data_IF_324862476320
#
_entry.id   IF_324862476320
#
_cell.length_a   1.000
_cell.length_b   1.000
_cell.length_c   1.000
_cell.angle_alpha   90.00
_cell.angle_beta   90.00
_cell.angle_gamma   90.00
#
_symmetry.space_group_name_H-M   'P 1'
#
loop_
_entity.id
_entity.type
_entity.pdbx_description
1 polymer ?
#
# COMPACT_ATOMS: atom_id res chain seq x y z
N UNK A 1 33.72 -13.62 -29.61
CA UNK A 1 32.34 -14.51 -30.02
C UNK A 1 31.20 -14.38 -28.39
N UNK A 2 30.81 -13.78 -28.68
CA UNK A 2 29.80 -13.58 -27.06
C UNK A 2 28.17 -13.92 -27.73
N UNK A 3 28.83 -15.90 -26.92
CA UNK A 3 27.59 -16.42 -26.88
C UNK A 3 26.21 -16.26 -26.79
N UNK A 4 25.35 -15.91 -27.48
CA UNK A 4 23.89 -15.90 -27.15
C UNK A 4 23.52 -16.29 -25.92
N UNK A 5 22.88 -15.98 -25.12
CA UNK A 5 22.39 -16.77 -23.57
C UNK A 5 21.22 -17.58 -24.14
N UNK A 6 20.68 -18.96 -23.80
CA UNK A 6 19.86 -19.67 -24.17
C UNK A 6 18.78 -19.06 -23.54
N UNK A 7 17.22 -19.25 -23.72
CA UNK A 7 16.26 -19.03 -22.93
C UNK A 7 16.27 -19.36 -21.68
N UNK A 8 16.80 -20.83 -21.47
CA UNK A 8 16.97 -21.59 -19.95
C UNK A 8 17.67 -20.81 -19.17
N UNK A 9 19.08 -20.66 -19.46
CA UNK A 9 19.89 -20.24 -18.42
C UNK A 9 19.11 -18.05 -18.08
N UNK A 10 18.33 -17.38 -18.66
CA UNK A 10 18.05 -16.78 -18.10
C UNK A 10 16.53 -17.08 -16.90
N UNK A 11 15.86 -18.24 -17.51
CA UNK A 11 14.81 -18.48 -16.15
C UNK A 11 15.66 -19.24 -14.94
N UNK A 12 16.20 -19.65 -15.11
CA UNK A 12 17.30 -20.26 -14.26
C UNK A 12 18.09 -18.99 -13.32
N UNK A 13 19.31 -18.03 -13.84
CA UNK A 13 19.30 -16.60 -13.29
C UNK A 13 18.21 -15.58 -12.55
N UNK A 14 16.82 -15.43 -13.33
CA UNK A 14 16.22 -15.04 -12.57
C UNK A 14 15.70 -15.81 -11.41
N UNK A 15 15.47 -17.16 -10.96
CA UNK A 15 14.57 -17.83 -10.05
C UNK A 15 16.16 -17.83 -9.08
N UNK A 16 16.89 -17.95 -9.14
CA UNK A 16 18.33 -17.57 -8.30
C UNK A 16 18.06 -16.20 -7.74
N UNK A 17 18.30 -15.25 -8.63
CA UNK A 17 17.83 -13.44 -8.28
C UNK A 17 16.97 -13.40 -7.16
N UNK A 18 15.51 -14.13 -7.79
CA UNK A 18 14.64 -13.88 -6.74
C UNK A 18 14.52 -14.72 -5.01
N UNK A 19 15.29 -15.99 -5.32
CA UNK A 19 15.44 -16.18 -3.83
C UNK A 19 16.38 -15.73 -3.01
N UNK A 20 17.59 -14.92 -3.70
CA UNK A 20 18.46 -14.51 -2.95
C UNK A 20 17.95 -12.88 -2.55
N UNK A 21 16.73 -12.13 -3.01
CA UNK A 21 16.26 -11.35 -2.87
C UNK A 21 15.41 -11.31 -1.53
N UNK A 22 14.99 -12.76 -1.66
CA UNK A 22 13.80 -13.25 -0.47
C UNK A 22 14.62 -13.69 0.49
N UNK A 23 15.95 -14.58 0.42
CA UNK A 23 16.42 -14.62 1.75
C UNK A 23 17.38 -13.44 2.30
N UNK A 24 17.33 -12.08 1.08
CA UNK A 24 18.31 -11.02 1.88
C UNK A 24 17.08 -9.87 2.52
N UNK A 25 15.48 -10.07 2.07
CA UNK A 25 14.47 -9.54 3.07
C UNK A 25 14.44 -10.07 4.36
N UNK A 26 14.69 -11.14 4.19
CA UNK A 26 14.02 -12.25 6.02
C UNK A 26 15.15 -11.81 6.47
N UNK A 27 16.75 -11.40 6.18
CA UNK A 27 17.61 -11.49 6.84
C UNK A 27 17.93 -9.70 7.53
N UNK A 28 17.28 -9.12 6.82
CA UNK A 28 17.32 -7.54 6.80
C UNK A 28 15.75 -6.97 7.35
N UNK A 29 14.98 -7.84 8.04
CA UNK A 29 13.47 -7.08 8.32
C UNK A 29 12.78 -6.40 7.50
N UNK A 30 13.04 -7.29 5.64
CA UNK A 30 11.90 -6.84 5.22
C UNK A 30 12.73 -4.66 4.21
N UNK A 31 13.67 -4.48 4.61
CA UNK A 31 13.71 -3.10 4.40
C UNK A 31 14.51 -3.20 3.29
N UNK A 32 13.79 -2.56 2.31
CA UNK A 32 14.61 -2.40 0.81
C UNK A 32 15.63 -1.45 1.08
N UNK A 33 15.84 -0.55 1.67
CA UNK A 33 16.92 -0.12 2.00
C UNK A 33 18.30 -0.74 2.38
N UNK A 34 18.34 -1.63 2.76
CA UNK A 34 19.55 -2.24 3.47
C UNK A 34 20.26 -2.45 2.38
N UNK A 35 22.09 -2.79 2.18
CA UNK A 35 22.41 -2.34 1.26
C UNK A 35 22.62 -4.02 0.34
N UNK A 36 22.12 -4.94 1.56
CA UNK A 36 22.22 -6.41 0.84
C UNK A 36 21.05 -6.37 -0.52
N UNK A 37 19.49 -5.89 0.62
CA UNK A 37 18.27 -6.11 -0.27
C UNK A 37 18.85 -4.92 -1.57
N UNK A 38 19.00 -3.65 -1.54
CA UNK A 38 19.41 -2.75 -2.70
C UNK A 38 20.26 -3.72 -3.77
N UNK A 39 21.52 -4.52 -3.43
CA UNK A 39 21.99 -5.26 -4.47
C UNK A 39 21.28 -6.51 -4.94
N UNK A 40 20.76 -6.77 -3.76
CA UNK A 40 19.79 -8.23 -4.80
C UNK A 40 18.47 -7.46 -5.49
N UNK A 41 18.06 -6.88 -5.44
CA UNK A 41 17.07 -6.02 -6.25
C UNK A 41 17.44 -5.12 -7.54
N UNK A 42 18.80 -4.83 -7.52
CA UNK A 42 19.49 -4.31 -8.79
C UNK A 42 19.58 -5.22 -9.41
N UNK A 43 20.42 -6.52 -9.04
CA UNK A 43 20.24 -7.77 -9.79
C UNK A 43 19.13 -8.40 -10.40
N UNK A 44 18.22 -8.14 -9.59
CA UNK A 44 17.12 -8.80 -9.80
C UNK A 44 16.31 -8.02 -11.23
N UNK A 45 16.35 -6.97 -11.16
CA UNK A 45 15.86 -5.79 -12.16
C UNK A 45 16.02 -6.06 -13.72
N UNK A 46 17.91 -5.93 -13.36
CA UNK A 46 18.63 -6.55 -14.53
C UNK A 46 18.42 -7.53 -15.73
N UNK A 47 17.52 -8.38 -14.54
CA UNK A 47 17.03 -9.81 -15.43
C UNK A 47 15.27 -9.75 -15.64
N UNK A 48 15.44 -7.97 -15.74
CA UNK A 48 13.56 -8.11 -16.01
C UNK A 48 13.29 -8.68 -16.95
N UNK A 49 12.07 -9.32 -17.02
CA UNK A 49 11.57 -10.56 -18.44
C UNK A 49 10.26 -9.30 -19.21
N UNK A 50 10.15 -8.13 -18.79
CA UNK A 50 9.19 -7.33 -19.32
C UNK A 50 9.69 -6.07 -19.75
N UNK A 51 9.69 -5.96 -21.06
CA UNK A 51 10.92 -4.59 -21.41
C UNK A 51 10.01 -3.54 -21.03
N UNK A 52 8.55 -3.38 -21.19
CA UNK A 52 7.69 -2.31 -20.90
C UNK A 52 6.66 -2.61 -20.14
N UNK A 53 7.31 -2.96 -18.80
CA UNK A 53 6.40 -3.33 -17.41
C UNK A 53 5.33 -2.56 -17.26
N UNK A 54 5.37 -1.37 -17.00
CA UNK A 54 3.91 -0.35 -17.24
C UNK A 54 2.67 -0.73 -17.81
N UNK A 55 2.95 -1.27 -19.04
CA UNK A 55 2.16 -1.30 -20.18
C UNK A 55 1.84 -2.86 -20.44
N UNK A 56 2.29 -3.66 -19.86
CA UNK A 56 2.34 -4.98 -19.88
C UNK A 56 0.86 -5.76 -18.88
N UNK A 57 0.03 -4.85 -19.09
CA UNK A 57 -1.67 -5.18 -18.77
C UNK A 57 -2.23 -6.50 -17.80
N UNK A 58 -1.47 -7.51 -18.56
CA UNK A 58 -2.08 -8.64 -18.15
C UNK A 58 -1.01 -9.02 -17.11
N UNK A 59 0.47 -8.73 -17.04
CA UNK A 59 1.43 -9.30 -15.63
C UNK A 59 0.91 -7.90 -14.78
N UNK A 60 0.53 -7.02 -15.16
CA UNK A 60 0.16 -6.03 -13.81
C UNK A 60 -1.32 -6.34 -13.31
N UNK A 61 -2.30 -6.79 -14.12
CA UNK A 61 -3.33 -7.42 -13.30
C UNK A 61 -3.75 -8.26 -12.44
N UNK A 62 -4.13 -8.23 -11.21
CA UNK A 62 -4.09 -9.26 -10.00
C UNK A 62 -4.12 -8.73 -8.58
N UNK A 63 -3.96 -9.31 -7.60
CA UNK A 63 -3.88 -9.65 -6.06
C UNK A 63 -2.18 -9.45 -6.04
N UNK A 64 -1.99 -8.63 -5.23
CA UNK A 64 -0.05 -8.27 -4.72
C UNK A 64 -0.15 -7.94 -3.35
N UNK A 65 0.48 -8.98 -2.83
CA UNK A 65 0.64 -8.96 -1.20
C UNK A 65 2.22 -8.40 -1.25
N UNK A 66 2.54 -7.40 -0.48
CA UNK A 66 3.44 -6.64 -0.25
C UNK A 66 4.82 -7.27 0.90
N UNK A 67 5.71 -7.77 0.44
CA UNK A 67 6.49 -8.71 0.87
C UNK A 67 7.81 -7.89 1.33
N UNK A 68 8.13 -6.93 1.09
CA UNK A 68 8.95 -5.55 1.94
C UNK A 68 8.14 -5.25 3.39
N UNK A 69 9.59 -4.57 4.03
CA UNK A 69 8.85 -4.02 5.08
C UNK A 69 7.73 -2.73 5.10
N UNK A 70 6.82 -2.41 5.38
CA UNK A 70 5.63 -1.36 5.16
C UNK A 70 6.10 0.10 5.53
N UNK A 71 6.52 0.79 4.50
CA UNK A 71 6.63 2.07 4.47
C UNK A 71 6.04 3.16 4.78
N UNK A 72 5.51 2.98 5.81
CA UNK A 72 4.37 4.03 6.54
C UNK A 72 4.92 5.09 7.15
N UNK A 73 4.85 6.08 7.76
CA UNK A 73 5.70 7.03 8.10
C UNK A 73 5.24 7.33 9.65
N UNK A 74 5.71 6.91 10.14
CA UNK A 74 5.81 7.40 11.95
C UNK A 74 5.73 6.24 12.36
N UNK A 75 6.02 5.37 12.14
CA UNK A 75 5.83 3.97 12.69
C UNK A 75 6.79 3.97 13.76
N UNK A 76 6.67 3.14 15.23
CA UNK A 76 7.62 3.04 16.06
C UNK A 76 7.79 1.65 16.44
N UNK A 77 8.74 1.40 16.69
CA UNK A 77 8.96 -0.44 17.11
C UNK A 77 8.34 -1.24 18.20
N UNK A 78 8.14 -2.06 18.32
CA UNK A 78 7.42 -2.92 19.40
C UNK A 78 8.60 -4.00 19.57
N UNK A 79 8.40 -4.31 20.81
CA UNK A 79 8.79 -5.40 21.39
C UNK A 79 9.65 -7.06 20.73
N UNK A 80 8.22 -7.06 20.13
CA UNK A 80 7.88 -8.17 19.64
C UNK A 80 8.49 -8.46 17.98
N UNK A 81 9.39 -7.15 17.61
CA UNK A 81 10.02 -6.55 16.47
C UNK A 81 8.90 -6.56 15.33
N UNK A 82 7.26 -6.24 15.80
CA UNK A 82 6.14 -5.38 14.51
C UNK A 82 6.58 -3.99 14.57
N UNK A 83 5.90 -3.20 13.97
CA UNK A 83 5.84 -1.08 14.07
C UNK A 83 4.49 -1.17 14.53
N UNK A 84 4.18 -0.66 15.12
CA UNK A 84 3.17 0.02 15.71
C UNK A 84 2.50 1.57 14.93
N UNK A 85 1.83 1.98 14.22
CA UNK A 85 0.83 2.73 13.17
C UNK A 85 -0.11 3.44 14.07
N UNK A 86 -0.36 4.49 13.61
CA UNK A 86 -1.75 4.98 14.13
C UNK A 86 -2.51 5.22 12.79
N UNK A 87 -3.99 5.11 12.67
CA UNK A 87 -4.86 5.12 11.77
C UNK A 87 -5.02 6.20 10.99
N UNK A 88 -4.89 7.50 12.08
CA UNK A 88 -4.44 8.71 11.10
C UNK A 88 -3.19 8.61 9.79
N UNK A 89 -1.91 8.32 10.60
CA UNK A 89 -1.35 7.94 9.26
C UNK A 89 -1.43 6.54 8.13
N UNK A 90 -2.17 6.08 8.41
CA UNK A 90 -2.39 4.85 7.19
C UNK A 90 -3.56 5.67 6.54
N UNK A 91 -4.53 6.87 6.56
CA UNK A 91 -5.46 6.98 5.92
C UNK A 91 -5.54 7.99 5.79
N UNK A 92 -4.72 9.26 5.84
CA UNK A 92 -4.00 10.45 5.36
C UNK A 92 -4.87 11.34 7.30
N UNK A 93 -5.06 10.67 7.91
CA UNK A 93 -6.22 11.51 9.28
C UNK A 93 -7.45 11.66 8.57
N UNK A 94 -8.05 10.59 7.52
CA UNK A 94 -9.29 11.07 7.68
C UNK A 94 -10.53 9.99 7.89
N UNK A 95 -10.11 8.88 8.68
CA UNK A 95 -10.97 8.72 9.50
C UNK A 95 -10.35 8.60 11.39
N UNK A 96 -11.32 8.51 12.31
CA UNK A 96 -11.77 8.54 13.38
C UNK A 96 -11.93 7.15 14.32
N UNK A 97 -10.66 6.98 15.39
CA UNK A 97 -9.65 8.05 16.26
C UNK A 97 -8.54 8.20 15.42
N UNK A 98 -8.13 9.32 15.33
CA UNK A 98 -6.46 9.19 14.31
C UNK A 98 -5.57 8.97 14.95
N UNK A 99 -5.07 9.30 16.56
CA UNK A 99 -4.34 8.41 16.91
C UNK A 99 -4.63 6.67 17.75
N UNK A 100 -5.61 6.37 17.08
CA UNK A 100 -5.62 4.85 17.36
C UNK A 100 -4.58 4.03 17.06
N UNK A 101 -3.52 3.52 17.97
CA UNK A 101 -2.69 2.86 17.61
C UNK A 101 -2.97 1.30 17.10
N UNK A 102 -2.33 0.48 16.24
CA UNK A 102 -2.37 -0.39 15.18
C UNK A 102 -1.18 -1.04 14.89
N UNK A 103 -1.22 -2.42 14.20
CA UNK A 103 0.16 -3.14 13.75
C UNK A 103 -0.77 -3.62 12.67
N UNK A 104 -0.04 -3.75 11.56
CA UNK A 104 -0.31 -4.36 10.18
C UNK A 104 -0.07 -5.48 10.24
N UNK A 105 -1.33 -5.93 9.81
CA UNK A 105 -0.97 -7.79 9.56
C UNK A 105 -0.67 -7.93 8.32
N UNK A 106 -1.39 -7.38 7.17
CA UNK A 106 -0.72 -7.37 5.92
C UNK A 106 -0.75 -6.10 4.88
N UNK A 107 -0.22 -6.11 3.95
CA UNK A 107 -0.48 -4.84 2.99
C UNK A 107 -0.47 -5.65 1.85
N UNK A 108 -1.44 -5.03 0.54
CA UNK A 108 -1.84 -5.90 -0.63
C UNK A 108 -2.41 -4.51 -1.30
N UNK A 109 -1.90 -4.82 -2.46
CA UNK A 109 -2.16 -4.14 -3.89
C UNK A 109 -3.05 -4.38 -4.79
N UNK A 110 -4.55 -4.56 -5.13
CA UNK A 110 -4.92 -5.25 -5.78
C UNK A 110 -5.03 -4.46 -7.02
N UNK A 111 -4.90 -5.11 -8.52
CA UNK A 111 -4.45 -4.44 -9.68
C UNK A 111 -5.39 -4.18 -10.96
N UNK A 112 -6.86 -4.06 -11.24
CA UNK A 112 -7.96 -4.66 -11.93
C UNK A 112 -8.16 -3.38 -12.93
N UNK A 113 -8.59 -3.48 -14.24
CA UNK A 113 -8.80 -3.06 -14.99
C UNK A 113 -10.32 -2.10 -14.29
N UNK A 114 -10.09 -0.81 -14.97
CA UNK A 114 -11.33 0.15 -14.68
C UNK A 114 -12.28 0.62 -16.00
N UNK A 115 -13.21 0.21 -16.00
CA UNK A 115 -14.08 0.21 -17.55
C UNK A 115 -12.50 -0.16 -18.63
N UNK A 116 -13.49 -0.16 -19.93
CA UNK A 116 -12.66 -0.23 -21.27
C UNK A 116 -11.68 0.59 -21.58
N UNK A 117 -11.26 1.23 -20.42
CA UNK A 117 -9.82 2.32 -20.65
C UNK A 117 -8.23 1.57 -20.57
N UNK A 118 -7.34 2.56 -20.05
CA UNK A 118 -5.97 2.59 -19.95
C UNK A 118 -6.04 2.40 -18.29
N UNK A 119 -7.04 2.71 -17.63
CA UNK A 119 -7.07 3.03 -16.20
C UNK A 119 -7.49 1.22 -15.42
N UNK A 120 -6.53 1.50 -14.08
CA UNK A 120 -6.32 0.28 -13.24
C UNK A 120 -6.30 1.02 -12.03
N UNK A 121 -7.31 -0.25 -10.65
CA UNK A 121 -7.04 0.15 -9.22
C UNK A 121 -5.00 0.41 -9.12
N UNK A 122 -5.44 0.89 -8.04
CA UNK A 122 -3.73 1.26 -7.58
C UNK A 122 -4.26 1.16 -5.74
N UNK A 123 -5.07 0.84 -5.13
CA UNK A 123 -5.56 0.51 -3.62
C UNK A 123 -4.48 0.18 -2.95
N UNK A 124 -4.20 0.74 -1.79
CA UNK A 124 -3.45 0.09 -0.80
C UNK A 124 -4.27 -0.22 0.19
N UNK A 125 -4.49 -1.88 0.03
CA UNK A 125 -5.58 -2.36 1.16
C UNK A 125 -4.34 -2.71 2.54
N UNK A 126 -4.66 -2.36 3.72
CA UNK A 126 -4.04 -2.54 5.12
C UNK A 126 -4.92 -3.67 6.05
N UNK A 127 -4.64 -4.66 5.80
CA UNK A 127 -5.39 -4.95 6.85
C UNK A 127 -4.79 -5.30 8.61
N UNK A 128 -5.26 -4.62 9.76
CA UNK A 128 -4.67 -4.33 11.03
C UNK A 128 -5.33 -4.71 11.73
N UNK A 129 -5.15 -4.58 13.23
CA UNK A 129 -5.55 -4.96 14.60
C UNK A 129 -4.95 -4.06 15.29
N UNK A 130 -6.49 -3.36 16.43
CA UNK A 130 -5.90 -2.57 17.44
C UNK A 130 -4.69 -2.69 18.42
N UNK A 131 -4.43 -2.39 19.10
CA UNK A 131 -3.51 -2.24 20.07
C UNK A 131 -3.87 -1.02 21.38
N UNK A 132 -4.68 -0.26 21.29
CA UNK A 132 -5.25 0.36 22.59
C UNK A 132 -6.16 0.24 23.24
N UNK A 133 -7.19 -1.27 22.29
CA UNK A 133 -8.36 -1.62 23.06
C UNK A 133 -8.49 -2.84 24.38
N UNK A 134 -9.00 -3.19 25.25
CA UNK A 134 -9.27 -4.64 25.77
C UNK A 134 -9.05 -5.58 25.02
N UNK A 135 -10.44 -5.42 24.04
CA UNK A 135 -10.45 -6.19 23.44
C UNK A 135 -9.83 -6.54 21.87
N UNK A 136 -8.73 -6.29 21.03
CA UNK A 136 -8.28 -5.82 19.96
C UNK A 136 -9.38 -6.50 18.86
N UNK A 137 -9.73 -5.27 17.97
CA UNK A 137 -10.19 -5.34 16.70
C UNK A 137 -9.72 -5.49 15.60
N UNK A 138 -10.70 -6.29 14.81
CA UNK A 138 -9.18 -6.21 13.16
C UNK A 138 -10.08 -5.48 12.45
N UNK A 139 -9.69 -4.74 11.42
CA UNK A 139 -10.40 -4.21 10.11
C UNK A 139 -9.36 -3.85 9.02
N UNK A 140 -9.65 -3.12 8.10
CA UNK A 140 -9.35 -3.02 7.06
C UNK A 140 -9.55 -1.56 6.60
N UNK A 141 -7.93 -0.80 6.28
CA UNK A 141 -7.76 0.56 5.46
C UNK A 141 -7.89 0.22 3.92
N UNK A 142 -8.37 0.42 3.36
CA UNK A 142 -8.16 0.97 1.65
C UNK A 142 -8.15 2.26 1.53
N UNK A 143 -6.61 2.63 0.77
CA UNK A 143 -6.46 3.94 0.22
C UNK A 143 -6.87 3.77 -0.95
N UNK A 144 -7.93 4.28 -1.83
CA UNK A 144 -8.27 4.18 -2.55
C UNK A 144 -7.59 4.66 -3.86
N UNK A 145 -6.84 4.30 -5.21
CA UNK A 145 -6.28 4.97 -5.82
C UNK A 145 -6.47 3.88 -7.06
N UNK A 146 -5.45 5.00 -8.73
CA UNK A 146 -6.05 4.86 -9.96
C UNK A 146 -4.59 4.92 -10.45
N UNK A 147 -4.60 3.77 -11.55
CA UNK A 147 -3.12 4.26 -12.10
C UNK A 147 -3.34 4.18 -13.54
N UNK A 148 -2.29 4.54 -14.54
CA UNK A 148 -2.64 4.34 -15.86
C UNK A 148 -0.87 4.50 -16.49
N UNK A 149 -0.40 3.60 -17.81
CA UNK A 149 0.76 4.29 -18.46
C UNK A 149 0.90 5.45 -18.66
N UNK A 150 1.93 5.57 -17.89
CA UNK A 150 2.53 7.25 -18.61
C UNK A 150 4.06 7.15 -19.28
N UNK A 151 4.63 5.79 -18.80
CA UNK A 151 5.53 5.63 -20.36
C UNK A 151 5.80 3.87 -20.37
N UNK A 152 6.85 3.20 -20.89
CA UNK A 152 7.61 2.02 -20.35
C UNK A 152 7.48 1.40 -19.49
N UNK A 153 7.57 2.49 -18.05
CA UNK A 153 8.36 2.33 -17.43
C UNK A 153 7.48 2.82 -15.72
N UNK A 154 7.05 3.60 -16.42
CA UNK A 154 6.45 4.52 -15.18
C UNK A 154 5.10 4.51 -15.47
N UNK A 155 4.33 4.56 -14.24
CA UNK A 155 2.57 4.59 -13.83
C UNK A 155 2.27 5.83 -13.79
N UNK A 156 1.19 6.79 -14.02
CA UNK A 156 0.86 7.96 -13.11
C UNK A 156 -0.45 7.31 -12.06
N UNK A 157 0.00 7.84 -11.09
CA UNK A 157 -0.95 7.54 -9.47
C UNK A 157 -1.57 8.59 -9.15
N UNK A 158 -3.03 8.44 -8.59
CA UNK A 158 -3.73 9.26 -8.32
C UNK A 158 -4.38 8.52 -7.10
N UNK A 159 -4.79 9.16 -5.82
CA UNK A 159 -5.60 8.63 -5.27
C UNK A 159 -7.28 9.35 -5.34
N UNK A 160 -8.30 8.16 -4.89
CA UNK A 160 -9.33 8.89 -4.90
C UNK A 160 -10.38 9.16 -4.08
N UNK A 161 -9.95 8.35 -2.80
CA UNK A 161 -10.88 8.53 -1.61
C UNK A 161 -10.09 7.27 -0.88
N UNK A 162 -10.57 6.60 -0.21
CA UNK A 162 -10.35 5.61 0.91
C UNK A 162 -11.61 5.12 1.97
N UNK A 163 -11.55 3.71 2.35
CA UNK A 163 -12.44 2.84 3.35
C UNK A 163 -11.81 2.35 4.41
N UNK A 164 -12.61 2.78 5.39
CA UNK A 164 -12.37 1.98 6.68
C UNK A 164 -13.69 0.95 7.01
N UNK A 165 -12.94 -0.06 7.56
CA UNK A 165 -14.41 -1.56 7.21
C UNK A 165 -13.58 -2.55 8.36
N UNK A 166 -14.84 -3.22 9.25
CA UNK A 166 -14.64 -4.05 10.36
C UNK A 166 -13.80 -5.51 9.17
N UNK A 167 -13.34 -6.27 9.44
CA UNK A 167 -13.12 -7.37 9.55
C UNK A 167 -14.34 -8.39 9.56
N UNK A 168 -14.31 -9.37 8.58
CA UNK A 168 -15.74 -10.15 8.57
C UNK A 168 -16.02 -10.99 9.83
N UNK A 169 -14.72 -11.19 10.80
CA UNK A 169 -15.02 -11.60 12.30
C UNK A 169 -15.41 -10.54 13.29
N UNK A 170 -14.74 -10.04 12.81
CA UNK A 170 -14.96 -8.52 14.01
C UNK A 170 -16.24 -7.77 14.85
N UNK A 171 -16.39 -7.90 16.06
CA UNK A 171 -17.25 -7.73 16.83
C UNK A 171 -18.18 -6.20 16.29
N UNK A 172 -19.19 -6.21 15.70
CA UNK A 172 -19.77 -4.95 15.27
C UNK A 172 -19.92 -3.88 16.27
N UNK A 173 -20.40 -4.41 16.95
CA UNK A 173 -21.50 -3.51 18.13
C UNK A 173 -19.98 -2.65 18.65
N UNK A 174 -19.12 -3.44 18.95
CA UNK A 174 -17.65 -2.91 19.89
C UNK A 174 -17.32 -1.91 18.13
N UNK A 175 -17.28 -2.24 17.06
CA UNK A 175 -16.57 -1.23 16.14
C UNK A 175 -16.91 -0.41 15.56
N UNK A 176 -18.56 -0.15 15.77
CA UNK A 176 -19.53 0.52 16.18
C UNK A 176 -19.28 1.77 17.01
N UNK A 177 -18.75 1.73 18.35
CA UNK A 177 -18.75 1.98 19.45
C UNK A 177 -16.96 3.14 18.96
N UNK A 178 -16.11 2.21 18.29
CA UNK A 178 -15.00 2.98 18.78
C UNK A 178 -14.73 3.54 17.46
N UNK A 179 -15.07 3.32 16.53
CA UNK A 179 -14.88 4.29 15.35
C UNK A 179 -16.13 5.23 14.61
N UNK A 180 -17.71 4.48 15.17
CA UNK A 180 -19.17 5.14 14.93
C UNK A 180 -19.30 6.64 15.54
N UNK A 181 -18.23 7.61 16.50
CA UNK A 181 -18.42 8.54 16.68
C UNK A 181 -17.19 9.44 16.55
N UNK A 182 -17.41 10.51 15.08
CA UNK A 182 -16.60 11.57 15.14
C UNK A 182 -16.18 12.31 15.81
N UNK A 183 -17.00 12.56 16.63
CA UNK A 183 -16.62 13.73 17.51
C UNK A 183 -15.93 13.10 19.03
N UNK A 184 -15.72 11.67 19.11
CA UNK A 184 -15.06 10.59 20.23
C UNK A 184 -13.11 11.29 20.59
N UNK A 185 -12.93 11.84 19.83
CA UNK A 185 -11.58 12.25 19.61
C UNK A 185 -10.92 13.77 20.09
N UNK A 186 -10.06 13.27 21.14
CA UNK A 186 -9.68 14.43 21.60
C UNK A 186 -9.27 15.72 20.64
N UNK A 187 -9.85 16.97 20.72
CA UNK A 187 -9.75 18.03 20.28
C UNK A 187 -8.24 18.46 19.91
N UNK A 188 -8.33 18.62 18.59
CA UNK A 188 -7.16 18.85 18.11
C UNK A 188 -6.54 20.47 18.53
N UNK A 189 -5.62 21.22 18.66
CA UNK A 189 -5.04 22.09 19.19
C UNK A 189 -5.41 23.08 17.54
N UNK A 190 -5.62 24.44 17.81
CA UNK A 190 -6.00 25.12 16.72
C UNK A 190 -4.99 25.40 15.40
N UNK A 191 -3.95 25.10 15.52
CA UNK A 191 -3.16 24.83 14.03
C UNK A 191 -3.11 23.31 13.43
N UNK A 192 -3.52 22.61 13.90
CA UNK A 192 -3.82 21.85 13.54
C UNK A 192 -5.45 21.20 12.42
N UNK A 193 -5.76 22.22 13.46
CA UNK A 193 -7.24 22.39 12.31
C UNK A 193 -7.56 23.20 11.31
N UNK A 194 -6.35 24.46 11.33
CA UNK A 194 -6.35 24.99 10.11
C UNK A 194 -5.38 24.44 9.50
N UNK A 195 -4.40 23.88 9.68
CA UNK A 195 -3.93 22.80 8.70
C UNK A 195 -4.30 21.73 7.79
N UNK A 196 -5.24 21.38 8.38
CA UNK A 196 -6.93 20.29 7.67
C UNK A 196 -7.58 20.96 7.28
N UNK A 197 -7.61 22.65 7.50
CA UNK A 197 -8.73 23.03 6.60
C UNK A 197 -8.09 23.56 5.07
N UNK A 198 -6.71 23.75 5.15
CA UNK A 198 -6.01 24.42 3.53
C UNK A 198 -5.97 23.01 3.02
N UNK A 199 -5.69 21.50 3.94
CA UNK A 199 -5.30 20.26 3.31
C UNK A 199 -6.96 20.15 2.47
N UNK A 200 -7.94 20.50 2.94
CA UNK A 200 -9.38 20.06 2.64
C UNK A 200 -9.57 21.02 1.78
N UNK A 201 -9.28 22.30 1.67
CA UNK A 201 -9.36 23.41 0.82
C UNK A 201 -9.07 22.85 -0.90
N UNK A 202 -7.10 22.50 -0.75
CA UNK A 202 -6.39 21.84 -1.72
C UNK A 202 -6.52 20.51 -2.24
N UNK A 203 -7.22 19.82 -1.60
CA UNK A 203 -7.65 18.55 -2.05
C UNK A 203 -8.88 18.43 -2.37
N UNK A 204 -9.63 19.03 -2.43
CA UNK A 204 -11.26 19.26 -2.56
C UNK A 204 -11.79 17.77 -1.99
N UNK A 205 -10.72 17.59 -0.62
CA UNK A 205 -11.40 16.91 0.43
C UNK A 205 -12.98 16.68 1.06
N UNK A 206 -13.93 15.63 -0.03
CA UNK A 206 -15.28 15.56 0.73
C UNK A 206 -14.57 14.83 2.14
N UNK A 207 -15.29 15.44 3.43
CA UNK A 207 -15.35 14.48 4.25
C UNK A 207 -15.94 13.39 4.06
N UNK A 208 -15.85 12.38 5.60
CA UNK A 208 -16.27 10.68 5.13
C UNK A 208 -17.83 10.71 5.33
N UNK A 209 -18.37 10.08 4.68
CA UNK A 209 -19.43 9.68 5.56
C UNK A 209 -19.86 8.84 6.39
N UNK A 210 -21.18 8.94 7.14
CA UNK A 210 -21.40 8.20 8.15
C UNK A 210 -21.16 7.33 8.19
N UNK A 211 -20.94 6.50 9.16
CA UNK A 211 -20.90 5.00 9.20
C UNK A 211 -22.15 4.11 8.89
N UNK A 212 -21.80 3.11 8.03
CA UNK A 212 -22.98 2.31 7.53
C UNK A 212 -23.42 1.49 8.46
N UNK A 213 -24.77 1.77 9.26
CA UNK A 213 -25.23 1.26 9.96
C UNK A 213 -25.50 -0.18 9.91
N UNK A 214 -24.90 -0.95 8.65
CA UNK A 214 -25.46 -2.39 8.19
C UNK A 214 -23.88 -3.22 8.21
N UNK A 215 -22.67 -2.12 7.72
CA UNK A 215 -21.78 -3.02 7.65
C UNK A 215 -20.49 -2.71 8.53
N UNK A 216 -21.10 -1.37 9.20
CA UNK A 216 -19.83 -0.39 9.97
C UNK A 216 -18.75 0.29 8.88
N UNK A 217 -19.10 0.18 7.78
CA UNK A 217 -18.34 1.02 6.64
C UNK A 217 -18.54 2.54 6.78
N UNK A 218 -16.94 3.18 6.47
CA UNK A 218 -16.97 4.39 6.09
C UNK A 218 -15.73 4.81 5.06
N UNK A 219 -16.44 5.83 5.13
CA UNK A 219 -15.99 6.13 2.93
C UNK A 219 -15.60 7.74 3.22
N UNK A 220 -14.46 7.72 2.29
CA UNK A 220 -14.27 9.13 1.90
C UNK A 220 -14.14 9.40 0.48
N UNK A 221 -14.19 10.08 -0.12
CA UNK A 221 -13.76 10.95 -1.61
C UNK A 221 -12.77 12.12 -1.73
N UNK A 222 -11.39 11.92 -2.64
CA UNK A 222 -10.95 13.38 -2.51
C UNK A 222 -11.24 13.81 -4.56
N UNK A 223 -11.94 14.54 -4.38
CA UNK A 223 -12.38 14.94 -5.89
C UNK A 223 -11.11 15.58 -6.86
N UNK A 224 -9.88 16.37 -5.90
CA UNK A 224 -8.47 16.37 -6.18
C UNK A 224 -7.39 15.95 -5.68
N UNK A 225 -7.08 14.90 -6.15
CA UNK A 225 -5.74 14.45 -5.50
C UNK A 225 -4.57 15.06 -6.30
N UNK A 226 -3.39 15.24 -5.82
CA UNK A 226 -2.80 15.39 -6.69
C UNK A 226 -1.46 14.19 -7.42
N UNK A 227 -1.25 14.14 -8.47
CA UNK A 227 -0.66 13.12 -9.27
C UNK A 227 0.70 13.06 -8.68
N UNK A 228 0.95 11.71 -8.96
CA UNK A 228 1.97 10.92 -8.10
C UNK A 228 3.03 10.34 -9.96
N UNK A 229 3.85 9.71 -9.47
CA UNK A 229 4.80 8.75 -10.41
C UNK A 229 5.30 7.43 -9.83
N UNK A 230 5.28 6.53 -9.87
CA UNK A 230 6.01 4.90 -9.77
C UNK A 230 6.56 4.66 -11.12
N UNK A 231 7.56 4.30 -10.68
CA UNK A 231 7.98 3.80 -11.63
C UNK A 231 8.34 1.67 -11.40
N UNK A 232 7.80 1.40 -12.54
CA UNK A 232 7.83 -0.62 -12.10
C UNK A 232 9.31 -0.74 -12.62
N UNK A 233 10.14 -1.28 -11.97
CA UNK A 233 11.66 -1.72 -11.82
C UNK A 233 11.51 -3.09 -12.03
N UNK A 234 10.47 -3.93 -12.01
CA UNK A 234 10.43 -5.56 -12.35
C UNK A 234 9.55 -5.73 -12.21
N UNK A 235 9.00 -6.49 -13.22
CA UNK A 235 7.49 -7.58 -13.17
C UNK A 235 7.80 -8.82 -13.98
N UNK A 236 7.08 -9.85 -13.34
CA UNK A 236 6.61 -10.92 -14.07
C UNK A 236 5.73 -11.91 -13.75
N UNK A 237 5.24 -13.03 -13.82
CA UNK A 237 4.44 -13.84 -13.24
C UNK A 237 4.22 -13.76 -12.01
N UNK A 238 4.84 -13.75 -10.62
CA UNK A 238 4.65 -13.61 -10.07
C UNK A 238 5.05 -12.67 -8.70
N UNK A 239 5.98 -11.89 -9.44
CA UNK A 239 7.08 -10.77 -8.45
C UNK A 239 6.73 -9.55 -8.93
N UNK A 240 6.38 -8.03 -8.35
CA UNK A 240 6.24 -7.03 -9.21
C UNK A 240 7.09 -6.10 -7.94
N UNK A 241 8.25 -4.70 -8.62
CA UNK A 241 8.69 -4.14 -7.69
C UNK A 241 8.82 -2.76 -8.37
N UNK A 242 8.41 -1.87 -7.51
CA UNK A 242 7.91 -0.45 -7.51
C UNK A 242 8.69 0.40 -6.59
N UNK A 243 9.05 2.01 -7.26
CA UNK A 243 9.93 2.91 -6.89
C UNK A 243 8.61 3.75 -7.06
N UNK A 244 8.30 4.43 -5.41
CA UNK A 244 7.59 5.95 -5.36
C UNK A 244 8.23 6.60 -5.82
N UNK A 245 7.91 8.07 -6.41
CA UNK A 245 8.59 9.48 -6.81
C UNK A 245 9.74 9.97 -5.44
N UNK A 246 9.38 9.41 -4.23
CA UNK A 246 10.30 9.70 -3.22
C UNK A 246 11.12 8.87 -2.61
N UNK A 247 11.38 8.03 -3.66
CA UNK A 247 12.28 6.98 -3.38
C UNK A 247 12.00 5.55 -2.72
N UNK A 248 10.80 5.65 -2.05
CA UNK A 248 10.11 4.10 -1.49
C UNK A 248 10.05 2.98 -2.11
N UNK A 249 10.57 1.72 -2.35
CA UNK A 249 10.85 0.43 -2.78
C UNK A 249 9.73 -0.32 -2.23
N UNK A 250 8.95 -0.82 -3.13
CA UNK A 250 7.69 -1.86 -2.28
C UNK A 250 7.90 -3.04 -3.46
N UNK A 251 8.20 -4.36 -2.75
CA UNK A 251 8.58 -5.68 -3.36
C UNK A 251 6.92 -6.31 -3.11
N UNK A 252 6.52 -7.11 -4.16
CA UNK A 252 5.53 -7.86 -3.79
C UNK A 252 5.26 -9.20 -4.90
N UNK A 253 4.78 -9.75 -4.00
CA UNK A 253 4.59 -11.20 -4.71
C UNK A 253 2.83 -11.15 -5.06
N UNK A 254 2.43 -11.65 -6.13
CA UNK A 254 1.01 -11.78 -6.66
C UNK A 254 0.57 -13.08 -6.16
N UNK A 255 -0.48 -12.87 -5.67
CA UNK A 255 -1.78 -13.90 -5.05
C UNK A 255 -2.35 -14.68 -5.91
N UNK A 256 -2.51 -16.37 -5.76
CA UNK A 256 -2.76 -17.40 -6.86
C UNK A 256 -4.58 -17.06 -7.22
#
# INVERSE_FOLDING_TARGET
MTSIPTHGTQLADRQQAKAALRQALQAHGGDPAQVPVAAAIERLVALNPTPAPAQATDRLVGDWRLVSAPSFPGGKPLADGRYSYTLGRLAFNMFQPQDMKLVINQVSQPVWPIADGPQHTHDIVVDFTTLDLEVPLQGRVRNLGICEPATASQLQVQFTGGVLEPAADSDRDHWHQVFGDPDAAPRLGLTARLQGLVLKLMFGLVPPTPMAPDTGRIEFQMRRSPKGTLTVLYLDEDLRITRGEKGTVLICDRQG
#
